data_IF_649520548318
#
_entry.id   IF_649520548318
#
_cell.length_a   1.000
_cell.length_b   1.000
_cell.length_c   1.000
_cell.angle_alpha   90.00
_cell.angle_beta   90.00
_cell.angle_gamma   90.00
#
_symmetry.space_group_name_H-M   'P 1'
#
loop_
_entity.id
_entity.type
_entity.pdbx_description
1 polymer ?
#
# COMPACT_ATOMS: atom_id res chain seq x y z
N UNK A 1 18.05 10.80 -14.24
CA UNK A 1 16.96 11.59 -15.58
C UNK A 1 17.58 11.28 -16.86
N UNK A 2 17.43 11.26 -18.27
CA UNK A 2 17.42 10.74 -19.38
C UNK A 2 18.37 9.67 -19.76
N UNK A 3 17.90 8.66 -18.65
CA UNK A 3 18.91 7.35 -18.49
C UNK A 3 17.49 6.70 -19.89
N UNK A 4 18.77 5.71 -20.74
CA UNK A 4 17.87 4.08 -21.19
C UNK A 4 17.27 3.02 -20.22
N UNK A 5 16.18 2.83 -19.78
CA UNK A 5 15.49 1.77 -19.18
C UNK A 5 14.83 1.38 -19.53
N UNK A 6 15.61 -0.49 -19.62
CA UNK A 6 14.48 -1.58 -20.28
C UNK A 6 13.91 -2.34 -19.08
N UNK A 7 12.55 -2.09 -18.80
CA UNK A 7 12.08 -2.96 -17.76
C UNK A 7 11.57 -4.43 -18.92
N UNK A 8 12.17 -5.59 -18.21
CA UNK A 8 12.10 -7.08 -18.81
C UNK A 8 11.08 -7.71 -17.39
N UNK A 9 9.93 -8.44 -18.47
CA UNK A 9 9.23 -8.87 -17.81
C UNK A 9 10.06 -10.44 -17.46
N UNK A 10 10.43 -11.16 -16.43
CA UNK A 10 11.04 -12.11 -16.44
C UNK A 10 10.02 -13.67 -16.05
N UNK A 11 9.88 -13.70 -15.05
CA UNK A 11 8.58 -15.22 -14.67
C UNK A 11 7.43 -15.08 -15.19
N UNK A 12 6.66 -15.54 -15.22
CA UNK A 12 5.15 -15.23 -15.30
C UNK A 12 4.48 -15.00 -14.40
N UNK A 13 4.52 -14.86 -13.67
CA UNK A 13 4.31 -14.59 -11.60
C UNK A 13 4.83 -13.49 -11.23
N UNK A 14 5.58 -13.27 -12.00
CA UNK A 14 6.82 -11.66 -11.58
C UNK A 14 6.64 -10.58 -12.60
N UNK A 15 5.30 -9.87 -12.31
CA UNK A 15 5.35 -8.74 -13.09
C UNK A 15 6.02 -7.54 -12.44
N UNK A 16 7.40 -7.03 -13.76
CA UNK A 16 8.03 -6.13 -13.15
C UNK A 16 7.71 -4.74 -12.85
N UNK A 17 8.18 -3.95 -11.67
CA UNK A 17 6.89 -2.46 -11.59
C UNK A 17 8.09 -1.69 -12.39
N UNK A 18 7.61 -0.96 -13.03
CA UNK A 18 7.96 0.46 -14.08
C UNK A 18 9.21 1.36 -12.48
N UNK A 19 10.30 1.47 -12.13
CA UNK A 19 10.95 2.01 -11.52
C UNK A 19 11.26 3.47 -11.33
N UNK A 20 10.92 4.11 -11.82
CA UNK A 20 10.64 5.70 -12.43
C UNK A 20 9.55 6.01 -13.57
N UNK A 21 9.57 7.51 -13.75
CA UNK A 21 8.77 7.48 -14.66
C UNK A 21 9.82 7.74 -15.95
N UNK A 22 8.80 6.98 -16.94
CA UNK A 22 9.45 6.89 -18.26
C UNK A 22 9.04 7.69 -19.50
N UNK A 23 9.45 7.69 -19.88
CA UNK A 23 8.69 7.96 -21.74
C UNK A 23 9.02 6.71 -22.96
N UNK A 24 8.09 6.09 -23.25
CA UNK A 24 7.81 5.25 -23.55
C UNK A 24 8.37 5.24 -24.98
N UNK A 25 9.64 4.86 -25.86
CA UNK A 25 10.12 4.97 -26.87
C UNK A 25 10.13 3.82 -27.70
N UNK A 26 10.18 2.31 -26.99
CA UNK A 26 9.65 1.30 -28.30
C UNK A 26 9.13 -0.27 -26.94
N UNK A 27 8.68 -0.89 -27.86
CA UNK A 27 7.51 -1.83 -27.11
C UNK A 27 8.05 -3.95 -27.80
N UNK A 28 8.43 -4.54 -26.91
CA UNK A 28 8.32 -5.75 -27.96
C UNK A 28 7.12 -6.02 -28.52
N UNK A 29 6.10 -5.14 -29.13
CA UNK A 29 4.72 -5.74 -29.99
C UNK A 29 5.33 -4.58 -30.91
N UNK A 30 5.04 -5.59 -32.34
CA UNK A 30 5.31 -5.14 -33.23
C UNK A 30 4.47 -3.60 -33.49
N UNK A 31 3.67 -3.11 -33.20
CA UNK A 31 2.75 -2.04 -33.51
C UNK A 31 3.17 -1.01 -32.20
N UNK A 32 4.29 -1.67 -31.33
CA UNK A 32 4.85 -0.53 -30.48
C UNK A 32 3.53 -0.49 -29.16
N UNK A 33 2.67 -1.30 -28.70
CA UNK A 33 1.77 -1.55 -27.75
C UNK A 33 2.40 -2.31 -26.28
N UNK A 34 1.88 -1.93 -25.96
CA UNK A 34 2.44 -2.15 -23.94
C UNK A 34 1.39 -1.72 -22.82
N UNK A 35 1.34 -2.43 -22.16
CA UNK A 35 -0.06 -2.63 -20.91
C UNK A 35 0.09 -2.30 -20.05
N UNK A 36 -0.10 -1.74 -19.04
CA UNK A 36 0.53 -1.35 -17.78
C UNK A 36 -0.83 -1.80 -17.17
N UNK A 37 -0.90 -2.33 -15.47
CA UNK A 37 -1.70 -2.48 -14.12
C UNK A 37 -1.60 -0.72 -13.65
N UNK A 38 -2.46 -0.33 -13.30
CA UNK A 38 -2.12 1.49 -12.64
C UNK A 38 -3.05 0.73 -10.88
N UNK A 39 -3.19 -0.74 -10.78
CA UNK A 39 -4.00 -0.93 -9.25
C UNK A 39 -3.17 0.29 -8.43
N UNK A 40 -1.90 -0.16 -8.19
CA UNK A 40 -0.90 0.63 -6.88
C UNK A 40 -1.35 2.28 -7.03
N UNK A 41 -1.67 2.97 -7.77
CA UNK A 41 -1.86 4.17 -8.18
C UNK A 41 -3.10 5.05 -7.88
N UNK A 42 -4.11 4.33 -8.47
CA UNK A 42 -5.48 4.75 -8.75
C UNK A 42 -6.91 3.71 -8.35
N UNK A 43 -6.03 2.34 -7.78
CA UNK A 43 -6.77 0.99 -7.64
C UNK A 43 -7.90 0.77 -9.15
N UNK A 44 -7.27 1.02 -9.98
CA UNK A 44 -8.09 0.67 -11.14
C UNK A 44 -7.65 -1.11 -11.44
N UNK A 45 -8.02 -2.08 -12.04
CA UNK A 45 -7.58 -3.35 -12.33
C UNK A 45 -7.74 -3.88 -13.65
N UNK A 46 -8.08 -2.76 -14.65
CA UNK A 46 -8.02 -2.83 -16.24
C UNK A 46 -6.26 -2.10 -16.26
N UNK A 47 -6.24 -2.62 -17.32
CA UNK A 47 -4.69 -2.92 -18.01
C UNK A 47 -4.72 -1.43 -18.81
N UNK A 48 -3.92 -0.16 -18.73
CA UNK A 48 -3.97 0.96 -19.58
C UNK A 48 -3.11 0.29 -20.17
N UNK A 49 -3.51 0.34 -21.92
CA UNK A 49 -3.12 0.68 -22.98
C UNK A 49 -1.96 1.99 -23.33
N UNK A 50 -0.90 1.64 -23.10
CA UNK A 50 0.13 2.45 -23.83
C UNK A 50 0.93 2.52 -25.38
N UNK A 51 1.15 3.01 -25.74
CA UNK A 51 1.55 3.55 -27.24
C UNK A 51 3.11 4.12 -27.41
N UNK A 52 4.23 3.38 -27.92
CA UNK A 52 5.16 3.60 -28.42
C UNK A 52 4.80 4.14 -29.79
N UNK A 53 5.84 5.81 -29.90
CA UNK A 53 5.95 6.37 -31.08
C UNK A 53 6.08 5.45 -32.23
N UNK A 54 5.49 5.43 -33.57
CA UNK A 54 5.88 4.58 -34.91
C UNK A 54 6.78 5.11 -35.02
N UNK A 55 7.82 6.24 -34.88
CA UNK A 55 8.70 6.48 -35.32
C UNK A 55 9.96 5.81 -34.57
N UNK A 56 9.81 5.84 -33.62
CA UNK A 56 10.73 4.95 -32.68
C UNK A 56 10.62 3.70 -32.36
N UNK A 57 9.65 3.19 -32.46
CA UNK A 57 9.54 1.63 -32.89
C UNK A 57 9.63 0.87 -34.16
N UNK A 58 9.56 1.68 -35.26
CA UNK A 58 9.72 1.33 -36.32
C UNK A 58 12.05 1.31 -36.29
N UNK A 59 12.23 2.21 -35.89
CA UNK A 59 13.82 2.19 -35.85
C UNK A 59 14.54 1.35 -34.94
N UNK A 60 13.79 0.71 -34.25
CA UNK A 60 14.58 -0.17 -32.90
C UNK A 60 14.10 -1.46 -33.45
N UNK A 61 12.93 -2.19 -34.06
CA UNK A 61 12.53 -2.98 -34.02
C UNK A 61 12.67 -3.66 -34.99
N UNK A 62 13.27 -2.83 -36.15
CA UNK A 62 13.99 -3.22 -37.78
C UNK A 62 15.12 -3.67 -37.50
N UNK A 63 15.67 -3.28 -36.37
CA UNK A 63 17.14 -3.33 -35.90
C UNK A 63 17.19 -5.25 -35.48
N UNK A 64 16.33 -6.57 -36.32
CA UNK A 64 16.41 -7.69 -36.25
C UNK A 64 15.91 -8.52 -34.83
N UNK A 65 15.17 -9.21 -34.98
CA UNK A 65 14.36 -9.66 -33.83
C UNK A 65 15.12 -10.71 -32.93
N UNK A 66 16.02 -11.08 -32.57
CA UNK A 66 16.69 -11.98 -31.84
C UNK A 66 17.80 -12.21 -30.64
N UNK A 67 18.37 -10.41 -31.15
CA UNK A 67 19.84 -10.44 -30.36
C UNK A 67 20.01 -8.85 -29.79
N UNK A 68 18.61 -8.04 -29.60
CA UNK A 68 18.81 -7.27 -28.74
C UNK A 68 19.22 -6.79 -27.85
N UNK A 69 19.65 -8.02 -27.37
CA UNK A 69 20.12 -7.43 -25.43
C UNK A 69 21.11 -8.15 -24.95
N UNK A 70 21.55 -8.76 -25.43
CA UNK A 70 23.07 -9.34 -24.91
C UNK A 70 24.14 -8.90 -25.39
N UNK A 71 24.12 -8.09 -26.62
CA UNK A 71 25.02 -7.58 -27.67
C UNK A 71 24.41 -6.69 -28.35
N UNK A 72 23.93 -5.14 -27.45
CA UNK A 72 23.93 -3.97 -28.10
C UNK A 72 25.87 -3.84 -28.18
N UNK A 73 26.53 -4.15 -29.13
CA UNK A 73 27.30 -3.93 -28.80
C UNK A 73 27.32 -2.10 -29.11
N UNK A 74 28.15 -0.90 -27.64
CA UNK A 74 28.72 0.17 -27.83
C UNK A 74 29.00 0.60 -29.03
N UNK A 75 29.06 0.34 -30.10
CA UNK A 75 29.01 0.67 -31.67
C UNK A 75 28.25 1.28 -32.42
N UNK A 76 26.58 0.64 -31.89
CA UNK A 76 25.49 0.34 -32.68
C UNK A 76 24.48 1.64 -32.20
N UNK A 77 24.45 1.69 -31.21
CA UNK A 77 24.08 2.78 -30.17
C UNK A 77 24.12 4.02 -30.32
N UNK A 78 25.31 4.56 -30.93
CA UNK A 78 25.83 6.16 -31.15
C UNK A 78 25.16 7.09 -32.57
N UNK A 79 24.12 6.21 -32.95
CA UNK A 79 23.30 7.14 -34.51
C UNK A 79 21.69 7.04 -33.73
N UNK A 80 21.03 6.61 -32.48
CA UNK A 80 19.98 7.32 -31.80
C UNK A 80 19.87 8.14 -30.78
N UNK A 81 20.55 9.80 -31.45
CA UNK A 81 20.36 11.12 -30.43
C UNK A 81 18.82 11.24 -29.94
N UNK A 82 18.40 10.76 -29.41
CA UNK A 82 17.08 11.34 -29.00
C UNK A 82 17.01 12.26 -27.72
N UNK A 83 16.19 13.66 -28.02
CA UNK A 83 16.03 14.52 -27.26
C UNK A 83 14.15 14.73 -26.88
N UNK A 84 14.32 13.94 -25.10
CA UNK A 84 13.14 14.50 -24.65
C UNK A 84 13.22 16.19 -23.95
N UNK A 85 11.58 16.60 -24.38
CA UNK A 85 11.73 17.37 -23.88
C UNK A 85 10.26 17.60 -22.90
N UNK A 86 10.40 17.84 -22.05
CA UNK A 86 9.16 17.82 -20.74
C UNK A 86 8.79 18.87 -19.83
N UNK A 87 7.58 18.93 -19.32
CA UNK A 87 7.35 20.10 -18.41
C UNK A 87 8.13 19.92 -16.97
N UNK A 88 7.63 20.63 -16.23
CA UNK A 88 8.14 20.30 -14.55
C UNK A 88 7.59 19.62 -14.20
N UNK A 89 7.98 19.05 -13.14
CA UNK A 89 7.55 17.96 -12.44
C UNK A 89 6.14 18.10 -12.03
N UNK A 90 5.02 17.60 -12.30
CA UNK A 90 3.81 17.67 -11.00
C UNK A 90 3.00 16.68 -10.76
N UNK A 91 2.13 16.75 -9.67
CA UNK A 91 1.13 16.17 -8.86
C UNK A 91 0.31 15.42 -9.65
N UNK A 92 -0.17 16.04 -11.31
CA UNK A 92 -1.43 15.40 -11.86
C UNK A 92 -1.18 13.83 -12.33
N UNK A 93 -1.47 13.04 -11.74
CA UNK A 93 -1.60 11.53 -12.15
C UNK A 93 -1.47 11.57 -13.79
N UNK A 94 -2.79 11.98 -14.20
CA UNK A 94 -2.54 11.49 -15.73
C UNK A 94 -1.91 12.56 -16.79
N UNK A 95 -2.24 13.76 -16.43
CA UNK A 95 -1.18 15.10 -17.45
C UNK A 95 0.50 14.51 -17.16
N UNK A 96 0.54 14.21 -18.68
CA UNK A 96 2.12 14.62 -19.17
C UNK A 96 1.95 15.09 -20.57
N UNK A 97 3.13 16.21 -20.93
CA UNK A 97 2.76 16.70 -21.92
C UNK A 97 4.92 16.93 -22.52
N UNK A 98 4.85 16.23 -23.58
CA UNK A 98 6.67 16.02 -23.70
C UNK A 98 6.46 16.30 -25.60
N UNK A 99 7.67 16.16 -25.45
CA UNK A 99 7.87 16.03 -27.09
C UNK A 99 9.50 15.57 -27.20
N UNK A 100 9.69 14.60 -28.11
CA UNK A 100 10.56 13.86 -28.38
C UNK A 100 11.02 14.17 -30.06
N UNK A 101 12.69 14.48 -29.29
CA UNK A 101 12.84 15.06 -31.22
C UNK A 101 14.01 13.70 -31.50
N UNK A 102 13.95 13.05 -32.65
CA UNK A 102 15.11 12.31 -33.12
C UNK A 102 16.24 13.15 -34.45
N UNK A 103 17.24 13.02 -33.37
CA UNK A 103 18.00 14.13 -34.01
C UNK A 103 18.52 14.02 -35.56
N UNK A 104 18.19 12.85 -36.47
CA UNK A 104 18.02 12.44 -37.53
C UNK A 104 17.23 13.26 -38.58
N UNK A 105 15.97 13.39 -37.91
CA UNK A 105 14.51 13.76 -38.95
C UNK A 105 13.90 15.01 -38.09
N UNK A 106 14.60 15.65 -37.57
CA UNK A 106 14.24 16.80 -36.92
C UNK A 106 12.80 17.08 -36.67
N UNK A 107 11.96 16.24 -36.54
CA UNK A 107 10.21 16.24 -36.40
C UNK A 107 10.26 16.08 -34.94
N UNK A 108 9.29 16.90 -34.29
CA UNK A 108 8.83 16.90 -33.10
C UNK A 108 7.63 15.55 -33.42
N UNK A 109 7.94 14.81 -32.00
CA UNK A 109 6.77 13.69 -31.96
C UNK A 109 6.10 14.27 -30.42
N UNK A 110 4.75 14.74 -30.14
CA UNK A 110 4.55 14.61 -29.20
C UNK A 110 4.62 13.38 -28.00
N UNK A 111 4.71 13.42 -26.90
CA UNK A 111 4.26 12.44 -25.47
C UNK A 111 3.25 12.90 -24.87
N UNK A 112 2.13 11.95 -24.55
CA UNK A 112 1.12 12.62 -24.15
C UNK A 112 0.94 11.37 -23.19
N UNK A 113 0.49 12.24 -21.96
CA UNK A 113 0.34 11.21 -20.49
C UNK A 113 -1.14 10.02 -20.86
N UNK A 114 -1.87 10.85 -21.69
CA UNK A 114 -3.49 9.95 -21.71
C UNK A 114 -3.70 8.78 -21.40
N UNK A 115 -4.82 8.45 -20.61
CA UNK A 115 -5.04 7.65 -20.17
C UNK A 115 -5.00 5.95 -21.37
N UNK A 116 -5.43 6.92 -22.28
CA UNK A 116 -5.67 5.64 -23.61
C UNK A 116 -4.32 5.76 -24.71
N UNK A 117 -3.41 5.41 -25.14
CA UNK A 117 -2.51 5.40 -26.24
C UNK A 117 -1.49 6.53 -25.36
N UNK A 118 -1.39 6.74 -24.34
CA UNK A 118 -0.27 7.79 -24.21
C UNK A 118 1.43 6.82 -24.09
N UNK A 119 1.92 7.74 -24.19
CA UNK A 119 3.57 7.51 -23.89
C UNK A 119 4.28 7.38 -22.64
N UNK A 120 3.79 7.73 -21.44
CA UNK A 120 4.15 7.85 -20.30
C UNK A 120 3.89 6.60 -19.67
N UNK A 121 5.06 6.07 -19.10
CA UNK A 121 4.71 4.73 -17.82
C UNK A 121 5.51 5.58 -16.70
N UNK A 122 4.16 5.49 -15.63
CA UNK A 122 4.49 6.10 -14.03
C UNK A 122 5.33 4.89 -13.12
N UNK A 123 6.02 5.40 -12.69
CA UNK A 123 6.58 4.33 -11.69
C UNK A 123 5.72 3.50 -10.45
N UNK A 124 5.73 3.07 -10.33
CA UNK A 124 4.94 1.73 -9.13
C UNK A 124 4.15 1.10 -10.09
N UNK A 125 3.64 1.11 -11.70
CA UNK A 125 2.98 0.39 -12.41
C UNK A 125 3.39 -0.85 -12.70
N UNK A 126 2.62 -2.08 -12.66
CA UNK A 126 3.25 -3.53 -12.85
C UNK A 126 3.14 -3.30 -14.96
N UNK A 127 3.86 -3.82 -15.39
CA UNK A 127 4.41 -4.47 -16.96
C UNK A 127 3.57 -5.81 -17.01
N UNK A 128 2.40 -5.52 -18.03
CA UNK A 128 1.81 -6.83 -18.16
C UNK A 128 1.20 -7.35 -19.92
N UNK A 129 0.81 -8.30 -19.95
CA UNK A 129 0.95 -9.16 -21.58
C UNK A 129 1.78 -7.84 -22.59
N UNK A 130 3.11 -7.93 -22.07
CA UNK A 130 4.42 -7.03 -22.96
C UNK A 130 5.60 -7.89 -22.21
N UNK A 131 6.28 -8.20 -22.78
CA UNK A 131 7.32 -9.01 -22.46
C UNK A 131 8.37 -7.89 -22.35
N UNK A 132 8.94 -6.98 -22.97
CA UNK A 132 9.68 -5.83 -22.58
C UNK A 132 9.06 -4.84 -22.86
N UNK A 133 9.54 -3.78 -22.07
CA UNK A 133 9.39 -2.13 -22.60
C UNK A 133 11.03 -1.34 -22.48
N UNK A 134 11.25 -0.48 -23.53
CA UNK A 134 12.39 0.37 -23.44
C UNK A 134 11.24 1.78 -23.24
N UNK A 135 12.22 2.61 -22.49
CA UNK A 135 11.71 3.88 -22.23
C UNK A 135 13.10 4.59 -21.62
N UNK A 136 12.83 6.31 -22.11
CA UNK A 136 14.06 7.01 -21.11
C UNK A 136 13.49 7.94 -20.04
N UNK A 137 14.27 7.74 -19.01
CA UNK A 137 13.48 7.93 -17.49
C UNK A 137 13.14 9.74 -17.88
N UNK A 138 12.39 10.14 -17.24
CA UNK A 138 12.13 11.49 -17.56
C UNK A 138 12.20 12.18 -16.08
N UNK A 139 11.31 11.48 -14.64
CA UNK A 139 11.16 12.16 -13.63
C UNK A 139 12.11 11.06 -12.66
N UNK A 140 12.33 11.18 -11.50
CA UNK A 140 13.41 10.27 -10.49
C UNK A 140 13.08 10.82 -8.76
N UNK A 141 12.91 10.22 -7.85
CA UNK A 141 12.82 10.08 -6.85
C UNK A 141 12.02 10.47 -6.27
N UNK A 142 11.75 11.89 -5.68
CA UNK A 142 10.59 13.18 -5.39
C UNK A 142 10.11 13.08 -6.18
N UNK A 143 10.75 13.92 -7.53
CA UNK A 143 9.76 14.27 -8.52
C UNK A 143 9.16 13.14 -9.70
N UNK A 144 9.24 12.16 -9.05
CA UNK A 144 8.04 11.05 -9.60
C UNK A 144 6.60 11.50 -9.27
N UNK A 145 5.70 11.16 -10.16
CA UNK A 145 4.53 11.84 -9.87
C UNK A 145 3.91 11.06 -8.36
N UNK A 146 4.01 9.71 -8.34
CA UNK A 146 3.81 8.73 -7.30
C UNK A 146 4.32 9.55 -5.95
N UNK A 147 5.81 9.83 -6.12
CA UNK A 147 6.00 10.79 -4.62
C UNK A 147 5.61 12.25 -4.45
N UNK A 148 4.95 12.99 -5.40
CA UNK A 148 4.40 14.22 -5.92
C UNK A 148 3.18 13.68 -4.95
N UNK A 149 2.42 12.76 -5.02
CA UNK A 149 1.21 12.40 -4.33
C UNK A 149 1.63 12.30 -2.59
N UNK A 150 2.50 11.71 -2.36
CA UNK A 150 2.83 11.14 -1.60
C UNK A 150 3.56 12.30 -0.29
N UNK A 151 2.32 12.37 0.73
CA UNK A 151 2.81 13.26 2.18
C UNK A 151 4.09 12.40 2.35
N UNK A 152 4.66 13.02 3.18
CA UNK A 152 5.88 12.94 4.52
C UNK A 152 4.94 12.55 5.48
N UNK A 153 5.74 10.77 5.90
CA UNK A 153 4.80 10.20 7.09
C UNK A 153 4.90 11.10 8.40
N UNK A 154 4.06 11.63 8.94
CA UNK A 154 4.22 11.92 10.18
C UNK A 154 4.36 10.85 11.01
N UNK A 155 5.48 11.58 12.28
CA UNK A 155 5.52 10.51 13.67
C UNK A 155 4.06 10.21 14.18
N UNK A 156 3.88 9.37 14.12
CA UNK A 156 2.77 8.53 15.07
C UNK A 156 3.38 8.53 16.80
N UNK A 157 2.27 9.22 17.51
CA UNK A 157 2.50 9.33 18.47
C UNK A 157 1.01 8.81 18.99
N UNK A 158 0.93 7.91 20.40
CA UNK A 158 -0.05 7.37 20.92
C UNK A 158 -0.89 8.17 21.37
N UNK A 159 -2.11 8.00 21.87
CA UNK A 159 -2.74 9.28 23.03
C UNK A 159 -2.59 9.15 23.97
N UNK A 160 -1.68 7.93 24.67
CA UNK A 160 -1.64 7.40 26.02
C UNK A 160 -0.36 8.05 26.27
N UNK A 161 0.85 8.40 25.70
CA UNK A 161 1.73 9.22 25.50
C UNK A 161 1.64 10.38 25.43
N UNK A 162 0.20 10.81 24.68
CA UNK A 162 -0.18 12.50 24.70
C UNK A 162 -0.35 13.09 26.14
N UNK A 163 -1.34 12.05 26.87
CA UNK A 163 -1.95 12.34 27.85
C UNK A 163 -0.57 12.01 28.87
N UNK A 164 0.23 11.16 28.83
CA UNK A 164 1.35 11.41 29.85
C UNK A 164 2.01 12.80 29.65
N UNK A 165 2.57 13.43 28.48
CA UNK A 165 3.39 14.31 28.01
C UNK A 165 2.45 15.48 28.40
N UNK A 166 1.23 15.59 28.83
CA UNK A 166 0.08 16.26 29.59
C UNK A 166 0.57 16.76 30.96
N UNK A 167 0.42 15.57 32.15
CA UNK A 167 0.42 15.30 33.31
C UNK A 167 1.41 15.54 33.54
N UNK A 168 2.50 14.72 33.53
CA UNK A 168 3.96 15.70 33.59
C UNK A 168 4.55 16.44 33.93
N UNK A 169 4.73 17.45 33.27
CA UNK A 169 4.41 19.01 33.57
C UNK A 169 3.66 19.28 34.93
N UNK A 170 1.91 18.90 34.88
CA UNK A 170 1.28 18.69 35.83
C UNK A 170 1.69 18.50 37.68
N UNK A 171 2.17 17.36 37.29
CA UNK A 171 2.76 16.53 38.51
C UNK A 171 3.75 17.86 39.03
N UNK A 172 5.45 17.76 38.34
CA UNK A 172 6.37 18.36 38.33
C UNK A 172 6.16 20.00 38.88
N UNK A 173 5.34 20.61 38.57
CA UNK A 173 4.87 21.77 39.02
C UNK A 173 3.99 21.68 40.26
N UNK A 174 3.01 20.53 40.55
CA UNK A 174 2.95 19.93 41.89
C UNK A 174 4.19 19.87 42.98
N UNK A 175 5.04 18.86 42.72
CA UNK A 175 6.21 18.59 43.21
C UNK A 175 7.04 20.47 43.69
N UNK A 176 7.32 20.67 42.47
CA UNK A 176 7.96 22.04 43.02
C UNK A 176 6.87 22.78 43.94
N UNK A 177 5.69 23.36 43.81
CA UNK A 177 4.79 23.72 45.24
C UNK A 177 4.87 23.11 45.86
N UNK A 178 5.11 21.64 46.41
CA UNK A 178 5.23 21.48 47.33
C UNK A 178 6.18 21.20 48.25
N UNK A 179 7.73 21.26 47.38
CA UNK A 179 9.33 21.58 47.79
C UNK A 179 9.29 22.59 48.50
N UNK A 180 8.46 23.84 47.93
CA UNK A 180 8.68 25.44 47.89
C UNK A 180 8.09 26.24 48.97
N UNK A 181 6.58 25.21 49.61
CA UNK A 181 5.90 24.90 50.88
C UNK A 181 6.53 24.55 52.08
N UNK A 182 7.17 23.36 52.00
CA UNK A 182 8.28 22.36 52.59
C UNK A 182 9.47 23.67 53.11
N UNK A 183 9.88 23.85 52.05
CA UNK A 183 11.17 25.09 52.50
C UNK A 183 10.96 26.09 53.23
N UNK A 184 9.54 26.83 52.79
CA UNK A 184 9.31 28.32 53.94
C UNK A 184 8.86 27.34 54.77
N UNK A 185 8.33 26.58 55.36
CA UNK A 185 7.33 26.03 56.96
C UNK A 185 8.92 25.82 56.99
N UNK A 186 9.89 25.28 56.65
CA UNK A 186 11.01 24.83 57.70
C UNK A 186 11.82 25.90 57.95
N UNK A 187 12.27 26.78 56.91
CA UNK A 187 12.91 28.12 57.39
C UNK A 187 12.13 28.55 58.67
N UNK A 188 10.86 29.29 58.40
CA UNK A 188 10.14 29.34 59.38
C UNK A 188 9.97 29.21 60.72
N UNK A 189 9.71 27.99 60.66
CA UNK A 189 9.96 27.15 61.99
C UNK A 189 11.74 27.14 62.72
N UNK A 190 12.19 26.74 61.64
CA UNK A 190 13.69 26.95 62.49
C UNK A 190 14.28 28.49 63.03
N UNK A 191 13.30 29.89 62.61
CA UNK A 191 13.73 30.51 62.62
C UNK A 191 13.13 30.80 64.22
N UNK A 192 11.60 30.06 64.78
CA UNK A 192 11.17 30.06 65.86
C UNK A 192 12.13 29.96 67.39
N UNK A 193 11.94 30.60 68.48
CA UNK A 193 12.74 30.60 69.62
C UNK A 193 12.48 28.93 70.41
N UNK A 194 11.36 28.39 70.18
CA UNK A 194 11.26 27.24 70.77
C UNK A 194 12.41 26.08 69.57
N UNK A 195 12.33 26.01 68.58
CA UNK A 195 13.69 25.51 68.16
C UNK A 195 14.92 26.08 68.51
N UNK A 196 15.42 27.00 69.02
CA UNK A 196 16.79 27.89 69.48
C UNK A 196 16.60 26.81 70.78
N UNK A 197 15.99 26.93 71.69
CA UNK A 197 16.13 26.29 73.30
C UNK A 197 15.75 24.82 72.96
N UNK A 198 15.26 24.09 71.95
CA UNK A 198 15.45 23.16 72.12
C UNK A 198 16.93 21.82 71.85
N UNK A 199 17.66 22.22 73.28
CA UNK A 199 19.19 21.81 73.12
C UNK A 199 19.24 20.06 72.85
N UNK A 200 17.93 19.00 72.28
CA UNK A 200 18.03 17.78 71.97
C UNK A 200 17.84 17.67 70.08
N UNK A 201 17.10 18.54 69.53
CA UNK A 201 17.18 18.95 68.31
C UNK A 201 18.11 20.06 67.72
N UNK A 202 19.28 20.27 68.44
CA UNK A 202 20.50 20.91 67.66
C UNK A 202 21.82 19.64 67.28
N UNK A 203 21.73 19.88 66.05
CA UNK A 203 22.94 18.85 65.88
C UNK A 203 24.01 18.89 66.30
N UNK A 204 25.29 18.08 66.97
CA UNK A 204 26.40 18.12 67.49
C UNK A 204 27.52 19.14 66.53
N UNK A 205 27.29 19.39 65.38
CA UNK A 205 27.82 19.57 64.39
C UNK A 205 26.87 21.07 63.53
N UNK A 206 26.87 22.19 63.43
CA UNK A 206 26.59 22.86 62.24
C UNK A 206 26.01 22.14 61.06
N UNK A 207 25.15 21.28 60.92
CA UNK A 207 24.86 20.66 59.31
C UNK A 207 24.21 21.65 58.58
N UNK A 208 24.60 21.79 57.27
CA UNK A 208 24.15 22.36 56.10
C UNK A 208 22.72 22.69 56.04
N UNK A 209 21.98 21.97 56.38
CA UNK A 209 20.40 21.93 56.47
C UNK A 209 19.86 22.06 57.71
N UNK A 210 20.73 22.52 58.73
CA UNK A 210 19.96 22.94 60.04
C UNK A 210 21.02 23.97 60.44
N UNK A 211 20.22 25.66 59.97
CA UNK A 211 21.15 26.45 60.49
C UNK A 211 20.77 27.08 60.98
N UNK A 212 20.34 27.83 62.19
CA UNK A 212 19.79 28.36 63.56
C UNK A 212 19.95 29.75 62.94
N UNK A 213 21.35 30.47 62.92
CA UNK A 213 22.49 31.46 62.58
C UNK A 213 21.60 32.19 61.17
N UNK A 214 21.21 31.27 60.00
CA UNK A 214 21.16 31.59 58.59
C UNK A 214 19.98 30.55 58.53
N UNK A 215 18.38 31.06 58.56
CA UNK A 215 17.18 30.34 58.04
C UNK A 215 17.10 30.05 56.58
N UNK A 216 17.05 31.17 56.17
CA UNK A 216 16.88 31.02 54.96
C UNK A 216 17.91 30.29 54.05
N UNK A 217 18.99 30.21 54.29
CA UNK A 217 20.04 29.49 53.45
C UNK A 217 19.67 27.83 53.91
N UNK A 218 19.25 27.62 55.20
CA UNK A 218 19.01 26.20 55.46
C UNK A 218 17.29 26.00 54.68
N UNK A 219 16.53 26.61 54.80
CA UNK A 219 15.16 26.51 54.02
C UNK A 219 15.41 26.20 52.48
N UNK A 220 16.34 27.04 51.85
CA UNK A 220 16.89 26.51 50.56
C UNK A 220 17.51 25.36 50.11
N UNK A 221 18.55 24.65 51.34
CA UNK A 221 18.82 23.42 51.02
C UNK A 221 18.03 22.26 51.31
N UNK A 222 16.94 22.93 52.68
CA UNK A 222 15.94 21.90 52.67
C UNK A 222 15.13 21.75 51.40
N UNK A 223 14.73 22.82 50.71
CA UNK A 223 14.06 22.66 49.38
C UNK A 223 14.69 22.14 48.38
N UNK A 224 16.24 21.53 47.87
CA UNK A 224 16.95 20.38 47.10
C UNK A 224 16.89 19.20 47.73
N UNK A 225 16.66 19.16 49.21
CA UNK A 225 16.62 17.84 49.82
C UNK A 225 15.01 17.01 49.46
N UNK A 226 14.33 18.44 49.74
CA UNK A 226 12.34 17.53 49.62
C UNK A 226 12.33 17.39 48.25
N UNK A 227 13.36 17.94 47.28
CA UNK A 227 12.50 17.68 45.67
C UNK A 227 13.74 16.35 45.58
N UNK A 228 14.79 15.80 46.06
CA UNK A 228 15.26 14.56 45.99
C UNK A 228 14.14 13.51 46.44
N UNK A 229 13.81 13.54 48.27
CA UNK A 229 13.10 13.28 48.81
C UNK A 229 11.82 12.52 48.22
N UNK A 230 10.82 13.52 47.52
CA UNK A 230 9.76 13.53 46.63
C UNK A 230 9.79 13.57 45.08
N UNK A 231 10.78 13.00 43.86
CA UNK A 231 11.13 12.90 43.23
C UNK A 231 11.08 11.70 42.69
N UNK A 232 10.32 10.70 43.18
CA UNK A 232 9.69 9.00 43.16
C UNK A 232 7.86 9.84 42.57
N UNK A 233 7.34 11.12 42.63
CA UNK A 233 6.38 11.45 42.22
C UNK A 233 6.33 11.35 40.54
N UNK A 234 7.49 11.74 40.04
CA UNK A 234 7.66 11.41 38.67
C UNK A 234 7.61 10.11 38.75
N UNK A 235 6.47 9.53 38.06
CA UNK A 235 7.14 8.35 37.72
C UNK A 235 7.82 7.83 36.60
N UNK A 236 9.12 7.84 36.64
CA UNK A 236 9.75 7.43 35.91
C UNK A 236 9.92 5.91 35.47
N UNK A 237 9.98 5.26 36.01
CA UNK A 237 9.10 3.73 35.77
C UNK A 237 7.86 3.10 34.89
N UNK A 238 7.19 4.18 34.94
CA UNK A 238 5.41 3.58 34.66
C UNK A 238 5.61 4.42 33.16
N UNK A 239 6.81 5.07 32.26
CA UNK A 239 6.78 5.07 31.18
C UNK A 239 7.55 3.93 30.39
N UNK A 240 8.91 3.60 31.34
CA UNK A 240 9.43 2.21 31.26
C UNK A 240 8.04 0.72 31.05
N UNK A 241 7.50 1.06 31.82
CA UNK A 241 6.62 0.03 32.10
C UNK A 241 5.63 -0.35 31.18
N UNK A 242 5.08 0.75 30.41
CA UNK A 242 4.14 0.93 29.11
C UNK A 242 4.86 0.61 28.00
N UNK A 243 6.27 1.04 27.68
CA UNK A 243 6.62 0.40 26.52
C UNK A 243 6.92 -0.77 26.33
N UNK A 244 7.39 -1.55 27.91
CA UNK A 244 7.51 -3.04 27.64
C UNK A 244 5.91 -3.41 27.50
N UNK A 245 4.81 -3.15 28.09
CA UNK A 245 3.58 -3.53 27.57
C UNK A 245 3.50 -3.64 26.34
N UNK A 246 3.95 -2.57 25.68
CA UNK A 246 3.31 -2.48 23.72
C UNK A 246 4.37 -2.88 23.41
N UNK A 247 5.17 -3.69 23.79
CA UNK A 247 6.48 -4.75 23.06
C UNK A 247 5.43 -5.62 23.18
N UNK A 248 5.61 -6.43 24.17
CA UNK A 248 4.26 -7.40 24.46
C UNK A 248 3.38 -7.75 23.72
N UNK A 249 2.31 -6.50 23.39
CA UNK A 249 1.45 -6.25 22.83
C UNK A 249 1.21 -7.11 21.39
N UNK A 250 2.37 -5.99 20.59
CA UNK A 250 2.62 -6.65 19.21
C UNK A 250 3.73 -7.60 19.13
N UNK A 251 4.24 -8.27 20.50
CA UNK A 251 4.32 -9.54 19.70
C UNK A 251 3.50 -10.92 20.03
N UNK A 252 2.74 -10.35 20.83
CA UNK A 252 1.38 -11.63 20.80
C UNK A 252 0.72 -11.21 19.50
N UNK A 253 -0.14 -10.31 19.23
CA UNK A 253 -0.20 -9.91 17.48
C UNK A 253 0.61 -10.56 16.79
N UNK A 254 1.60 -10.33 16.22
CA UNK A 254 2.50 -11.08 15.75
C UNK A 254 2.22 -12.29 15.23
N UNK A 255 2.04 -13.19 16.72
CA UNK A 255 2.60 -14.46 16.99
C UNK A 255 1.03 -15.39 17.08
N UNK A 256 -0.25 -14.24 16.79
CA UNK A 256 -1.15 -14.83 16.81
C UNK A 256 -1.34 -15.76 15.47
N UNK A 257 -2.15 -17.31 15.59
CA UNK A 257 -2.54 -17.90 14.63
C UNK A 257 -3.51 -17.94 14.08
N UNK A 258 -4.80 -16.97 14.39
CA UNK A 258 -5.80 -16.13 13.76
C UNK A 258 -5.86 -15.50 13.19
N UNK A 259 -5.25 -14.55 12.73
CA UNK A 259 -4.09 -13.87 11.88
C UNK A 259 -3.64 -14.06 11.17
N UNK A 260 -2.95 -15.13 10.85
CA UNK A 260 -2.23 -16.14 9.66
C UNK A 260 -3.14 -15.91 8.23
N UNK A 261 -2.54 -15.80 7.30
CA UNK A 261 -2.88 -15.59 6.12
C UNK A 261 -2.15 -16.94 5.53
N UNK A 262 -3.14 -18.02 4.99
CA UNK A 262 -2.40 -19.58 4.73
C UNK A 262 -2.76 -19.37 3.41
N UNK A 263 -2.97 -18.72 2.47
CA UNK A 263 -2.74 -19.02 0.90
C UNK A 263 -1.29 -18.19 0.87
N UNK A 264 -1.44 -17.05 1.20
CA UNK A 264 0.16 -16.57 1.20
C UNK A 264 1.39 -16.40 1.73
N UNK A 265 1.28 -17.49 2.80
CA UNK A 265 1.96 -17.57 4.15
C UNK A 265 2.66 -16.15 4.45
N UNK A 266 1.89 -15.70 4.72
CA UNK A 266 1.76 -14.22 5.51
C UNK A 266 1.58 -14.07 7.16
N UNK A 267 2.42 -14.05 7.85
CA UNK A 267 1.91 -14.25 9.05
C UNK A 267 1.76 -12.59 9.32
N UNK A 268 0.60 -12.11 10.03
CA UNK A 268 0.74 -11.01 11.22
C UNK A 268 1.86 -10.04 11.58
N UNK A 269 1.96 -9.03 11.09
CA UNK A 269 2.97 -8.03 11.83
C UNK A 269 2.76 -6.82 12.27
N UNK A 270 3.13 -6.47 13.58
CA UNK A 270 2.87 -5.56 14.44
C UNK A 270 4.27 -4.23 14.22
N UNK A 271 4.03 -3.67 12.79
CA UNK A 271 5.55 -2.62 12.27
C UNK A 271 5.75 -1.99 13.55
N UNK A 272 4.34 -1.28 14.16
CA UNK A 272 4.95 0.10 15.26
C UNK A 272 4.46 -0.68 16.90
N UNK A 273 5.04 -1.08 17.75
CA UNK A 273 4.60 -1.32 19.17
C UNK A 273 3.82 -0.05 19.94
N UNK A 274 4.14 0.67 19.38
CA UNK A 274 3.71 2.97 20.15
C UNK A 274 2.11 2.87 19.41
N UNK A 275 1.54 1.93 18.80
CA UNK A 275 0.22 2.27 18.59
C UNK A 275 -0.93 1.19 18.67
N UNK A 276 -0.02 -0.41 19.00
CA UNK A 276 -1.40 -1.61 19.28
C UNK A 276 -2.09 -0.99 20.37
N UNK A 277 -1.72 -0.20 20.94
CA UNK A 277 -3.15 -0.06 21.92
C UNK A 277 -4.03 1.19 21.34
N UNK A 278 -4.06 1.53 20.37
CA UNK A 278 -5.00 2.77 20.20
C UNK A 278 -5.88 1.96 19.20
N UNK A 279 -5.48 0.40 18.54
CA UNK A 279 -6.46 0.27 17.77
C UNK A 279 -7.87 -0.79 18.42
N UNK A 280 -7.78 -0.99 19.42
CA UNK A 280 -9.03 -0.36 20.66
C UNK A 280 -9.68 0.98 20.74
N UNK A 281 -9.06 1.67 20.34
CA UNK A 281 -9.89 2.81 20.42
C UNK A 281 -10.50 3.21 18.72
N UNK A 282 -10.68 2.68 17.79
CA UNK A 282 -10.62 3.26 16.21
C UNK A 282 -12.04 3.44 16.09
N UNK A 283 -12.84 4.67 15.55
CA UNK A 283 -14.10 5.10 15.55
C UNK A 283 -14.18 4.87 14.06
N UNK A 284 -13.38 4.93 13.20
CA UNK A 284 -14.00 4.92 11.70
C UNK A 284 -12.95 4.22 10.92
N UNK A 285 -13.30 3.14 9.85
CA UNK A 285 -11.99 2.39 9.31
C UNK A 285 -12.76 3.22 7.56
N UNK A 286 -11.42 4.03 7.35
CA UNK A 286 -11.23 4.35 5.73
C UNK A 286 -11.06 2.96 5.18
N UNK A 287 -11.99 2.05 4.38
CA UNK A 287 -11.33 1.27 3.60
C UNK A 287 -11.41 1.54 2.12
N UNK A 288 -10.11 0.67 1.67
CA UNK A 288 -9.77 0.80 -0.21
C UNK A 288 -11.10 -0.30 -0.68
N UNK A 289 -11.24 -0.25 -1.72
CA UNK A 289 -11.78 -1.45 -2.39
C UNK A 289 -11.32 -2.16 -3.17
N UNK A 290 -10.48 -1.76 -4.18
CA UNK A 290 -9.51 -2.49 -4.83
C UNK A 290 -8.05 -3.25 -4.11
N UNK A 291 -8.07 -4.53 -3.84
CA UNK A 291 -6.86 -4.91 -3.03
C UNK A 291 -7.11 -4.95 -1.70
N UNK A 292 -8.20 -4.65 -1.18
CA UNK A 292 -8.68 -4.44 0.54
C UNK A 292 -9.84 -5.32 0.13
N UNK A 293 -10.99 -4.55 -0.13
CA UNK A 293 -12.27 -5.48 -0.20
C UNK A 293 -13.07 -6.52 -0.99
N UNK A 294 -12.23 -6.31 -2.26
CA UNK A 294 -11.86 -6.90 -3.45
C UNK A 294 -10.91 -7.75 -3.95
N UNK A 295 -10.65 -9.15 -4.23
CA UNK A 295 -9.86 -9.78 -4.43
C UNK A 295 -9.50 -8.85 -6.12
N UNK A 296 -8.37 -9.07 -6.73
CA UNK A 296 -8.55 -8.54 -8.15
C UNK A 296 -8.85 -9.98 -9.15
N UNK A 297 -9.74 -10.84 -8.90
CA UNK A 297 -10.15 -12.07 -9.83
C UNK A 297 -11.63 -11.89 -9.83
N UNK A 298 -11.65 -11.73 -11.03
CA UNK A 298 -13.17 -11.48 -12.09
C UNK A 298 -14.05 -12.82 -12.04
N UNK A 299 -14.86 -13.57 -11.83
CA UNK A 299 -15.51 -14.92 -11.85
C UNK A 299 -17.10 -15.22 -12.66
N UNK A 300 -17.16 -15.46 -13.77
CA UNK A 300 -18.57 -15.40 -14.50
C UNK A 300 -19.08 -16.42 -13.48
N UNK A 301 -20.30 -16.28 -13.05
CA UNK A 301 -21.42 -16.85 -12.08
C UNK A 301 -22.71 -17.30 -12.11
N UNK A 302 -23.19 -16.41 -13.27
CA UNK A 302 -24.76 -16.54 -13.29
C UNK A 302 -25.20 -15.85 -14.68
N UNK A 303 -25.63 -16.35 -15.75
CA UNK A 303 -26.14 -15.43 -16.74
C UNK A 303 -27.94 -15.24 -16.84
N UNK A 304 -28.51 -14.48 -17.54
CA UNK A 304 -29.94 -14.67 -18.23
C UNK A 304 -29.99 -14.92 -19.59
N UNK A 305 -30.70 -15.80 -20.20
CA UNK A 305 -30.73 -16.39 -21.55
C UNK A 305 -32.31 -16.21 -21.95
N UNK A 306 -32.70 -15.17 -22.46
CA UNK A 306 -34.70 -14.78 -22.98
C UNK A 306 -35.25 -15.21 -21.58
N UNK A 307 -34.83 -14.50 -20.46
CA UNK A 307 -35.54 -13.96 -19.42
C UNK A 307 -35.65 -15.04 -18.59
N UNK A 308 -34.96 -16.40 -18.70
CA UNK A 308 -34.31 -18.05 -18.00
C UNK A 308 -32.97 -17.64 -17.31
N UNK A 309 -32.80 -17.67 -16.01
CA UNK A 309 -31.71 -17.48 -15.16
C UNK A 309 -31.01 -18.93 -15.41
N UNK A 310 -29.80 -18.84 -15.47
CA UNK A 310 -28.71 -19.85 -15.21
C UNK A 310 -27.10 -19.47 -14.53
N UNK A 311 -26.70 -20.19 -13.91
CA UNK A 311 -25.85 -20.85 -12.96
C UNK A 311 -26.61 -20.72 -11.58
N UNK A 312 -25.65 -21.67 -10.80
CA UNK A 312 -25.64 -22.12 -9.76
C UNK A 312 -24.80 -21.69 -8.40
N UNK A 313 -25.69 -21.70 -7.53
CA UNK A 313 -24.64 -21.32 -5.89
C UNK A 313 -25.04 -19.87 -5.46
N UNK A 314 -24.68 -19.66 -4.27
CA UNK A 314 -25.16 -18.93 -3.27
C UNK A 314 -23.77 -17.77 -2.95
N UNK A 315 -24.20 -16.04 -3.16
CA UNK A 315 -23.19 -15.11 -2.74
C UNK A 315 -22.57 -15.19 -0.75
N UNK A 316 -21.74 -14.92 -0.84
CA UNK A 316 -21.61 -14.87 0.89
C UNK A 316 -22.81 -13.82 1.54
N UNK A 317 -23.06 -12.51 0.71
CA UNK A 317 -24.09 -11.85 1.40
C UNK A 317 -25.22 -11.99 1.43
N UNK A 318 -25.97 -13.21 0.29
CA UNK A 318 -26.82 -13.91 0.48
C UNK A 318 -27.21 -15.21 1.26
N UNK A 319 -26.26 -15.79 1.55
CA UNK A 319 -25.85 -16.11 2.84
C UNK A 319 -26.23 -15.92 4.00
N UNK A 320 -25.36 -14.35 4.55
CA UNK A 320 -25.44 -13.91 5.31
C UNK A 320 -27.23 -13.26 5.88
N UNK A 321 -27.77 -12.94 4.50
CA UNK A 321 -29.13 -12.80 4.96
C UNK A 321 -30.06 -13.36 4.85
N UNK A 322 -29.72 -14.96 4.12
CA UNK A 322 -30.91 -15.76 4.59
C UNK A 322 -30.09 -16.45 6.42
N UNK A 323 -29.23 -15.98 6.60
CA UNK A 323 -28.77 -16.86 8.16
C UNK A 323 -29.77 -15.76 9.42
N UNK A 324 -29.52 -14.08 8.85
CA UNK A 324 -30.30 -13.15 9.43
C UNK A 324 -31.81 -13.74 9.48
N UNK A 325 -32.15 -14.24 8.62
CA UNK A 325 -33.86 -15.45 8.65
C UNK A 325 -33.85 -15.61 9.45
N UNK A 326 -32.85 -17.02 9.55
CA UNK A 326 -32.86 -18.41 10.66
C UNK A 326 -32.62 -19.47 9.57
N UNK A 327 -32.32 -19.08 7.91
CA UNK A 327 -32.24 -20.44 7.14
C UNK A 327 -30.95 -20.44 6.85
N UNK A 328 -30.49 -21.79 6.59
CA UNK A 328 -29.22 -22.19 6.26
C UNK A 328 -29.09 -22.26 4.86
N UNK A 329 -28.85 -22.05 3.57
CA UNK A 329 -28.57 -22.40 2.14
C UNK A 329 -27.02 -23.49 2.23
N UNK A 330 -27.26 -23.97 1.12
CA UNK A 330 -26.51 -25.57 0.71
C UNK A 330 -25.12 -24.78 0.50
N UNK A 331 -24.34 -26.06 0.69
CA UNK A 331 -23.02 -25.22 0.12
C UNK A 331 -23.09 -25.20 -1.51
N UNK A 332 -22.19 -24.45 -1.71
CA UNK A 332 -21.93 -24.22 -3.53
C UNK A 332 -21.67 -25.65 -4.17
N UNK A 333 -22.22 -26.19 -5.21
CA UNK A 333 -21.79 -26.66 -6.12
C UNK A 333 -20.39 -26.56 -6.90
N UNK A 334 -19.97 -27.80 -6.73
CA UNK A 334 -18.20 -27.67 -7.38
C UNK A 334 -18.14 -27.28 -8.90
N UNK A 335 -17.20 -26.92 -9.38
CA UNK A 335 -16.74 -26.48 -10.79
C UNK A 335 -16.56 -28.49 -11.11
N UNK A 336 -16.77 -28.44 -12.56
CA UNK A 336 -16.55 -29.91 -13.11
C UNK A 336 -14.80 -29.83 -13.19
N UNK A 337 -14.51 -30.73 -13.21
CA UNK A 337 -12.88 -31.73 -13.10
C UNK A 337 -12.36 -31.52 -14.36
N UNK A 338 -11.56 -30.54 -14.67
CA UNK A 338 -10.46 -30.28 -15.91
C UNK A 338 -11.02 -29.05 -16.56
N UNK A 339 -11.33 -28.30 -15.68
CA UNK A 339 -11.88 -26.59 -16.54
C UNK A 339 -10.61 -25.64 -15.82
N UNK A 340 -10.55 -24.81 -16.45
CA UNK A 340 -9.47 -23.61 -16.13
C UNK A 340 -10.26 -23.43 -14.84
N UNK A 341 -8.70 -23.23 -13.46
CA UNK A 341 -8.97 -22.43 -12.40
C UNK A 341 -9.88 -21.30 -12.20
N UNK A 342 -9.87 -20.71 -13.07
CA UNK A 342 -11.20 -19.48 -12.83
C UNK A 342 -12.62 -19.49 -13.96
N UNK A 343 -13.11 -20.67 -13.79
CA UNK A 343 -14.30 -21.19 -14.15
C UNK A 343 -14.84 -22.39 -13.13
N UNK A 344 -15.63 -21.06 -12.59
CA UNK A 344 -16.97 -21.16 -11.42
C UNK A 344 -18.41 -21.40 -12.00
N UNK A 345 -18.71 -21.27 -13.64
CA UNK A 345 -19.53 -21.15 -13.39
C UNK A 345 -20.58 -22.60 -13.47
N UNK A 346 -21.57 -22.85 -12.34
CA UNK A 346 -22.32 -24.18 -13.18
C UNK A 346 -23.48 -24.20 -12.96
N UNK A 347 -23.82 -25.05 -14.13
CA UNK A 347 -25.39 -25.45 -14.01
C UNK A 347 -25.63 -26.57 -14.77
N UNK A 348 -26.02 -27.21 -14.57
CA UNK A 348 -26.22 -28.92 -15.69
C UNK A 348 -27.15 -28.85 -16.42
N UNK A 349 -27.72 -27.63 -16.93
CA UNK A 349 -28.18 -27.53 -17.97
C UNK A 349 -27.40 -27.07 -19.13
N UNK A 350 -26.24 -26.16 -19.34
CA UNK A 350 -25.33 -25.52 -20.13
C UNK A 350 -24.43 -26.48 -20.28
N UNK A 351 -24.17 -27.06 -18.99
CA UNK A 351 -22.94 -27.90 -19.11
C UNK A 351 -22.68 -29.15 -20.16
N UNK A 352 -22.19 -29.58 -20.07
CA UNK A 352 -22.05 -31.05 -20.95
C UNK A 352 -22.28 -31.31 -22.24
N UNK A 353 -22.80 -30.59 -22.80
CA UNK A 353 -24.00 -30.00 -24.47
C UNK A 353 -25.43 -30.80 -24.12
N UNK A 354 -25.38 -30.27 -22.72
CA UNK A 354 -26.81 -30.18 -22.21
C UNK A 354 -27.75 -28.96 -22.81
N UNK A 355 -27.43 -27.57 -22.96
CA UNK A 355 -27.61 -26.83 -23.88
C UNK A 355 -28.27 -27.36 -24.94
N UNK A 356 -28.06 -27.84 -25.86
CA UNK A 356 -28.88 -28.45 -27.21
C UNK A 356 -29.79 -29.39 -27.09
N UNK A 357 -30.20 -30.01 -25.74
CA UNK A 357 -31.97 -30.59 -25.30
C UNK A 357 -32.24 -29.40 -24.62
N UNK A 358 -32.14 -28.35 -24.48
CA UNK A 358 -32.90 -27.18 -24.15
C UNK A 358 -33.92 -26.76 -24.97
N UNK A 359 -35.28 -26.25 -24.72
CA UNK A 359 -36.22 -25.64 -25.99
C UNK A 359 -35.58 -24.68 -26.95
N UNK A 360 -34.82 -24.14 -26.34
CA UNK A 360 -34.70 -22.52 -26.81
C UNK A 360 -32.73 -22.86 -26.84
N UNK A 361 -31.78 -24.21 -27.44
CA UNK A 361 -30.70 -24.22 -27.91
C UNK A 361 -30.30 -23.27 -28.71
N UNK A 362 -30.51 -22.92 -29.76
CA UNK A 362 -30.66 -21.87 -31.23
C UNK A 362 -30.03 -20.45 -30.41
N UNK A 363 -30.71 -20.22 -29.27
CA UNK A 363 -30.83 -18.50 -28.42
C UNK A 363 -29.66 -18.83 -27.47
N UNK A 364 -29.80 -20.19 -26.87
CA UNK A 364 -28.19 -20.35 -25.53
C UNK A 364 -26.98 -20.44 -27.17
N UNK A 365 -27.19 -21.15 -27.91
CA UNK A 365 -25.81 -21.02 -28.54
C UNK A 365 -25.58 -19.36 -29.36
N UNK A 366 -26.47 -18.75 -29.85
CA UNK A 366 -26.53 -17.56 -30.14
C UNK A 366 -25.47 -16.56 -28.87
N UNK A 367 -25.99 -16.85 -27.67
CA UNK A 367 -25.99 -16.00 -26.90
C UNK A 367 -24.31 -16.41 -26.18
N UNK A 368 -23.87 -17.60 -26.39
CA UNK A 368 -22.13 -18.22 -26.26
C UNK A 368 -21.45 -17.66 -27.02
N UNK A 369 -21.95 -17.93 -28.60
CA UNK A 369 -21.20 -17.36 -29.80
C UNK A 369 -20.90 -16.00 -29.33
N UNK A 370 -21.85 -15.05 -29.08
CA UNK A 370 -21.65 -13.59 -28.82
C UNK A 370 -20.62 -13.46 -27.74
N UNK A 371 -20.54 -14.16 -26.88
CA UNK A 371 -19.90 -13.88 -25.61
C UNK A 371 -18.35 -14.25 -26.04
N UNK A 372 -18.09 -15.29 -27.08
CA UNK A 372 -17.13 -15.52 -27.56
C UNK A 372 -16.17 -14.75 -29.03
N UNK A 373 -17.33 -13.90 -29.18
CA UNK A 373 -16.75 -13.43 -30.47
C UNK A 373 -16.37 -11.67 -30.06
N UNK A 374 -17.39 -11.43 -29.67
CA UNK A 374 -17.25 -9.65 -29.07
C UNK A 374 -16.40 -9.62 -27.68
N UNK A 375 -15.14 -9.56 -28.23
CA UNK A 375 -14.41 -9.47 -26.47
C UNK A 375 -12.61 -8.87 -27.61
N UNK A 376 -12.05 -8.35 -26.95
CA UNK A 376 -10.26 -7.79 -27.39
C UNK A 376 -9.41 -9.15 -26.66
N UNK A 377 -9.87 -9.82 -25.98
CA UNK A 377 -8.78 -10.88 -25.43
C UNK A 377 -8.10 -11.28 -26.44
N UNK A 378 -6.58 -11.51 -26.79
CA UNK A 378 -5.39 -12.66 -27.00
C UNK A 378 -5.26 -13.54 -26.38
N UNK A 379 -5.34 -14.42 -27.44
CA UNK A 379 -4.82 -15.60 -26.69
C UNK A 379 -3.53 -16.12 -26.86
N UNK A 380 -2.92 -16.49 -26.08
CA UNK A 380 -1.11 -16.94 -26.24
C UNK A 380 -1.23 -18.56 -25.65
N UNK A 381 -0.70 -19.34 -26.54
CA UNK A 381 -0.75 -20.84 -26.66
C UNK A 381 0.53 -21.18 -25.68
N UNK A 382 0.29 -21.99 -23.98
CA UNK A 382 1.30 -22.48 -23.53
C UNK A 382 1.14 -24.21 -23.63
N UNK A 383 1.97 -24.71 -24.89
CA UNK A 383 1.32 -25.62 -25.28
C UNK A 383 0.15 -26.21 -25.66
N UNK A 384 -0.29 -27.16 -24.82
CA UNK A 384 -1.54 -27.87 -25.15
C UNK A 384 -2.84 -26.94 -24.32
N UNK A 385 -2.39 -26.10 -23.49
CA UNK A 385 -3.51 -25.14 -22.72
C UNK A 385 -3.48 -23.45 -23.35
N UNK A 386 -4.48 -22.64 -23.34
CA UNK A 386 -4.25 -21.43 -24.29
C UNK A 386 -4.97 -20.52 -22.73
N UNK A 387 -3.71 -19.70 -22.80
CA UNK A 387 -3.33 -18.39 -21.94
C UNK A 387 -4.32 -17.28 -22.52
N UNK A 388 -5.74 -16.75 -21.51
CA UNK A 388 -6.27 -15.60 -22.13
C UNK A 388 -5.94 -14.39 -21.72
N UNK A 389 -5.25 -13.49 -22.31
CA UNK A 389 -4.32 -12.04 -22.15
C UNK A 389 -5.59 -11.03 -22.56
N UNK A 390 -6.19 -10.77 -21.36
CA UNK A 390 -7.83 -9.58 -21.44
C UNK A 390 -7.10 -8.22 -21.27
N UNK A 391 -7.71 -7.13 -21.96
CA UNK A 391 -7.12 -5.60 -21.08
C UNK A 391 -8.14 -5.35 -19.64
N UNK A 392 -9.45 -5.99 -20.00
CA UNK A 392 -10.19 -6.06 -18.40
C UNK A 392 -10.60 -7.25 -17.95
N UNK A 393 -10.60 -7.70 -16.76
CA UNK A 393 -10.72 -8.90 -16.38
C UNK A 393 -12.07 -9.71 -16.41
N UNK A 394 -12.96 -8.89 -16.61
CA UNK A 394 -14.31 -9.23 -16.86
C UNK A 394 -14.33 -9.70 -18.20
N UNK A 395 -13.85 -8.89 -19.32
CA UNK A 395 -13.94 -9.79 -20.79
C UNK A 395 -13.30 -11.11 -20.47
N UNK A 396 -11.85 -11.07 -19.87
CA UNK A 396 -11.00 -12.32 -19.30
C UNK A 396 -12.38 -13.61 -19.27
N UNK A 397 -12.59 -13.22 -17.95
CA UNK A 397 -13.99 -14.04 -17.33
C UNK A 397 -15.19 -14.49 -18.22
N UNK A 398 -15.41 -13.87 -18.98
CA UNK A 398 -16.55 -14.00 -19.68
C UNK A 398 -15.99 -14.95 -20.87
N UNK A 399 -14.90 -14.70 -21.79
CA UNK A 399 -14.36 -15.34 -22.73
C UNK A 399 -13.71 -17.08 -22.25
N UNK A 400 -13.47 -16.77 -20.63
CA UNK A 400 -12.85 -17.89 -20.69
C UNK A 400 -13.93 -18.98 -19.84
N UNK A 401 -15.34 -18.07 -20.04
CA UNK A 401 -16.56 -19.32 -19.36
C UNK A 401 -17.50 -19.84 -20.84
#
# INVERSE_FOLDING_TARGET
VGSLVMVVTGDENCSPMIPSDLALIASSAEDGTAFVETANLDGETNLKLREAPSETQKLLTTAKPQSVLVNLNESQLPQLKLKVSCGEPDAFLYDFNGRLQIANDGKDIPLNGGSSGGQFLQRSTKLKNTKWVLGVTVYTGKETKIQMNMNDPPNKVSNVEQMLNTYIPGIACLLFVLCLIGAILSGAWQATNQVKSAWYLQPASETPTFNVNNPPYAGFLVFFSHLVLLSLLIPISLYVSIEFVKFFIAEVISSDREMYAVEDDIPSKARSAGLCEELGQVNYIFSDKTGTLTQNLMEFKKCSIAGIEYGQGFCEVERAIARRQGRVLPADPEPPAGMDPGFRFVDNRLLKGAWDKEGQAQIIEGFLMHLALNHTVQVEYKGDMPLFQAESPDEGAFVAA
#
